data_IF_694936082837
#
_entry.id   IF_694936082837
#
_cell.length_a   1.000
_cell.length_b   1.000
_cell.length_c   1.000
_cell.angle_alpha   90.00
_cell.angle_beta   90.00
_cell.angle_gamma   90.00
#
_symmetry.space_group_name_H-M   'P 1'
#
loop_
_entity.id
_entity.type
_entity.pdbx_description
1 polymer ?
#
# COMPACT_ATOMS: atom_id res chain seq x y z
N UNK A 1 4.94 15.55 7.12
CA UNK A 1 5.71 14.17 7.30
C UNK A 1 6.41 14.82 5.90
N UNK A 2 6.13 15.49 4.91
CA UNK A 2 6.52 15.60 3.75
C UNK A 2 8.06 16.66 3.83
N UNK A 3 8.50 16.00 2.57
CA UNK A 3 10.22 16.75 2.59
C UNK A 3 9.89 17.75 1.40
N UNK A 4 10.71 18.42 1.67
CA UNK A 4 10.88 19.62 0.19
C UNK A 4 10.12 19.54 -1.15
N UNK A 5 10.85 17.97 -2.02
CA UNK A 5 10.51 17.16 -3.01
C UNK A 5 8.75 17.35 -3.08
N UNK A 6 8.27 16.80 -2.24
CA UNK A 6 6.87 16.50 -2.07
C UNK A 6 5.80 17.89 -1.58
N UNK A 7 6.28 18.66 -0.93
CA UNK A 7 6.13 20.23 -0.46
C UNK A 7 6.01 20.92 -1.77
N UNK A 8 7.12 20.63 -2.44
CA UNK A 8 7.73 21.21 -4.14
C UNK A 8 6.70 21.00 -4.76
N UNK A 9 5.81 19.49 -5.16
CA UNK A 9 4.93 19.09 -5.74
C UNK A 9 3.63 19.16 -5.87
N UNK A 10 3.43 19.54 -4.24
CA UNK A 10 1.93 19.75 -4.04
C UNK A 10 1.99 21.53 -3.95
N UNK A 11 2.87 22.26 -3.87
CA UNK A 11 2.60 23.51 -4.69
C UNK A 11 2.39 23.69 -5.97
N UNK A 12 3.02 22.99 -6.93
CA UNK A 12 2.99 23.00 -8.02
C UNK A 12 1.66 22.79 -8.75
N UNK A 13 1.26 21.12 -8.31
CA UNK A 13 0.20 20.34 -8.67
C UNK A 13 -1.11 21.07 -7.81
N UNK A 14 -1.28 20.84 -6.64
CA UNK A 14 -2.28 20.92 -5.85
C UNK A 14 -2.41 22.14 -5.85
N UNK A 15 -1.92 23.21 -5.60
CA UNK A 15 -1.95 24.69 -5.89
C UNK A 15 -1.59 25.85 -6.50
N UNK A 16 -1.24 25.22 -8.18
CA UNK A 16 -0.66 25.75 -8.97
C UNK A 16 0.35 26.90 -8.70
N UNK A 17 0.78 27.14 -7.47
CA UNK A 17 2.22 27.90 -7.37
C UNK A 17 3.19 27.77 -8.05
N UNK A 18 3.49 28.72 -9.16
CA UNK A 18 5.24 28.41 -9.57
C UNK A 18 6.26 28.46 -8.55
N UNK A 19 7.19 27.83 -8.41
CA UNK A 19 8.19 27.85 -7.28
C UNK A 19 9.55 26.94 -7.93
N UNK A 20 10.23 27.32 -7.90
CA UNK A 20 12.24 26.24 -7.61
C UNK A 20 11.71 25.25 -6.50
N UNK A 21 12.30 24.12 -6.74
CA UNK A 21 12.46 22.94 -5.99
C UNK A 21 13.65 23.92 -4.88
N UNK A 22 14.37 24.30 -5.17
CA UNK A 22 15.73 25.06 -4.39
C UNK A 22 14.89 26.05 -3.61
N UNK A 23 14.44 26.96 -3.82
CA UNK A 23 13.38 27.99 -2.63
C UNK A 23 12.51 27.33 -1.93
N UNK A 24 12.17 26.55 -2.27
CA UNK A 24 11.00 25.57 -1.24
C UNK A 24 11.95 24.61 -0.01
N UNK A 25 12.95 24.38 -0.46
CA UNK A 25 14.21 23.83 0.35
C UNK A 25 14.80 24.05 1.03
N UNK A 26 14.89 25.88 1.08
CA UNK A 26 15.75 26.76 1.94
C UNK A 26 14.87 27.46 2.54
N UNK A 27 13.78 27.57 2.07
CA UNK A 27 12.23 28.06 3.02
C UNK A 27 11.91 27.67 4.43
N UNK A 28 11.70 26.13 3.95
CA UNK A 28 11.63 24.78 4.76
C UNK A 28 12.38 24.46 5.63
N UNK A 29 14.07 25.02 5.26
CA UNK A 29 15.01 24.88 6.14
C UNK A 29 14.87 26.08 7.23
N UNK A 30 14.69 28.08 6.89
CA UNK A 30 14.51 28.33 6.98
C UNK A 30 13.30 28.75 8.67
N UNK A 31 12.85 27.97 8.35
CA UNK A 31 11.10 27.96 8.67
C UNK A 31 11.48 26.47 9.96
N UNK A 32 12.66 25.88 9.89
CA UNK A 32 12.52 24.68 11.14
C UNK A 32 11.96 23.08 10.62
N UNK A 33 11.18 23.74 9.21
CA UNK A 33 10.17 22.15 8.37
C UNK A 33 11.31 21.25 7.97
N UNK A 34 11.11 20.11 8.67
CA UNK A 34 12.04 18.68 8.20
C UNK A 34 11.01 17.54 7.80
N UNK A 35 11.36 17.16 6.88
CA UNK A 35 10.60 15.75 6.46
C UNK A 35 10.77 14.48 7.47
N UNK A 36 10.20 13.56 7.83
CA UNK A 36 10.79 12.48 8.77
C UNK A 36 11.06 11.65 7.76
N UNK A 37 12.50 10.95 8.44
CA UNK A 37 12.73 9.55 7.58
C UNK A 37 13.05 8.60 8.49
N UNK A 38 12.81 7.61 8.82
CA UNK A 38 13.17 6.46 9.94
C UNK A 38 13.98 5.34 8.72
N UNK A 39 15.29 4.63 9.22
CA UNK A 39 15.68 4.08 9.20
C UNK A 39 15.61 2.79 9.98
N UNK A 40 14.76 1.90 9.73
CA UNK A 40 14.38 0.49 10.74
C UNK A 40 15.58 -0.39 9.87
N UNK A 41 16.29 -1.25 11.66
CA UNK A 41 16.75 -2.36 11.14
C UNK A 41 15.58 -3.42 11.31
N UNK A 42 16.17 -4.51 10.10
CA UNK A 42 15.41 -5.82 10.21
C UNK A 42 15.34 -6.95 11.06
N UNK A 43 14.39 -7.55 11.16
CA UNK A 43 14.47 -8.76 11.87
C UNK A 43 14.01 -9.62 10.53
N UNK A 44 14.64 -11.47 10.86
CA UNK A 44 14.08 -12.27 9.82
C UNK A 44 13.57 -12.98 10.40
N UNK A 45 12.18 -14.24 9.95
CA UNK A 45 11.31 -14.70 10.18
C UNK A 45 11.84 -16.11 9.69
N UNK A 46 11.48 -17.22 10.08
CA UNK A 46 11.56 -18.63 9.36
C UNK A 46 10.20 -18.39 8.42
N UNK A 47 10.97 -19.25 7.34
CA UNK A 47 9.91 -18.93 6.10
C UNK A 47 8.92 -20.36 5.87
N UNK A 48 8.06 -20.62 5.94
CA UNK A 48 7.01 -21.79 5.84
C UNK A 48 7.32 -22.00 4.20
N UNK A 49 6.67 -23.59 3.87
CA UNK A 49 6.59 -23.64 2.43
C UNK A 49 5.87 -23.27 1.64
N UNK A 50 5.95 -22.61 0.49
CA UNK A 50 4.96 -21.86 -0.27
C UNK A 50 4.02 -22.86 -1.53
N UNK A 51 2.55 -22.68 -1.13
CA UNK A 51 2.07 -23.07 -2.40
C UNK A 51 1.82 -22.59 -3.26
N UNK A 52 2.24 -21.05 -3.52
CA UNK A 52 2.42 -20.66 -4.95
C UNK A 52 3.84 -20.25 -5.61
N UNK A 53 3.96 -20.75 -6.51
CA UNK A 53 5.93 -20.11 -7.23
C UNK A 53 5.78 -18.69 -7.21
N UNK A 54 7.29 -17.94 -7.41
CA UNK A 54 7.42 -16.86 -7.39
C UNK A 54 7.61 -16.52 -8.75
N UNK A 55 6.11 -16.08 -9.23
CA UNK A 55 5.82 -15.76 -10.71
C UNK A 55 6.31 -14.00 -10.72
N UNK A 56 6.50 -13.07 -9.60
CA UNK A 56 7.04 -11.98 -9.69
C UNK A 56 8.46 -11.40 -10.00
N UNK A 57 9.39 -12.62 -9.67
CA UNK A 57 10.88 -12.72 -9.56
C UNK A 57 11.42 -11.34 -9.11
N UNK A 58 10.72 -10.55 -8.24
CA UNK A 58 10.92 -8.92 -8.04
C UNK A 58 10.80 -8.19 -8.54
N UNK A 59 9.90 -8.36 -9.91
CA UNK A 59 9.95 -6.94 -10.88
C UNK A 59 8.91 -6.71 -10.26
N UNK A 60 9.20 -5.56 -9.02
CA UNK A 60 7.54 -5.05 -8.74
C UNK A 60 6.76 -3.68 -10.35
N UNK A 61 7.00 -4.53 -11.45
CA UNK A 61 6.56 -3.28 -12.02
C UNK A 61 5.15 -4.03 -13.09
N UNK A 62 4.17 -3.41 -13.28
CA UNK A 62 3.08 -3.59 -14.53
C UNK A 62 2.99 -2.57 -15.30
N UNK A 63 2.51 -2.78 -16.41
CA UNK A 63 2.45 -1.82 -17.71
C UNK A 63 0.93 -1.29 -17.07
N UNK A 64 0.10 -1.86 -16.91
CA UNK A 64 -1.63 -1.05 -16.73
C UNK A 64 -2.15 -1.89 -15.74
N UNK A 65 -3.26 -1.59 -14.83
CA UNK A 65 -3.85 -1.46 -13.48
C UNK A 65 -4.36 -2.89 -13.80
N UNK A 66 -4.40 -3.41 -12.38
CA UNK A 66 -5.24 -4.82 -12.26
C UNK A 66 -4.43 -6.02 -12.98
N UNK A 67 -3.13 -5.54 -12.86
CA UNK A 67 -2.26 -6.98 -13.42
C UNK A 67 -1.06 -7.20 -12.54
N UNK A 68 -1.02 -6.59 -11.75
CA UNK A 68 -0.41 -7.22 -10.43
C UNK A 68 -0.50 -6.52 -9.12
N UNK A 69 -1.06 -6.76 -7.97
CA UNK A 69 -1.51 -6.81 -6.72
C UNK A 69 -0.49 -7.35 -5.49
N UNK A 70 -0.07 -6.58 -4.58
CA UNK A 70 0.71 -7.29 -3.90
C UNK A 70 -0.42 -6.95 -2.66
N UNK A 71 0.03 -7.65 -1.39
CA UNK A 71 -0.50 -7.71 0.00
C UNK A 71 0.16 -8.00 1.11
N UNK A 72 -0.38 -7.49 1.72
CA UNK A 72 0.39 -8.06 3.25
C UNK A 72 -0.14 -7.12 4.59
N UNK A 73 -0.55 -7.83 6.05
CA UNK A 73 -1.09 -7.63 6.82
C UNK A 73 0.37 -6.70 8.10
N UNK A 74 -0.39 -5.47 8.44
CA UNK A 74 0.26 -5.20 9.62
C UNK A 74 -0.07 -4.95 10.93
N UNK A 75 -0.12 -4.69 12.38
CA UNK A 75 -0.44 -4.73 12.80
C UNK A 75 -0.40 -3.83 13.84
N UNK A 76 -0.96 -2.89 14.79
CA UNK A 76 -0.63 -1.66 15.87
C UNK A 76 -1.34 -1.56 16.81
N UNK A 77 -0.74 -1.49 18.71
CA UNK A 77 -1.64 -1.68 19.62
C UNK A 77 -2.06 -0.65 19.47
N UNK A 78 -3.06 -0.67 20.67
CA UNK A 78 -4.14 0.01 21.12
C UNK A 78 -3.99 0.29 22.40
N UNK A 79 -4.90 0.52 23.25
CA UNK A 79 -5.22 0.60 24.77
C UNK A 79 -6.64 -0.48 25.00
N UNK A 80 -7.13 -0.89 24.01
CA UNK A 80 -7.77 -2.11 24.17
C UNK A 80 -7.46 -3.51 23.61
N UNK A 81 -6.26 -3.23 23.01
CA UNK A 81 -5.70 -4.56 21.88
C UNK A 81 -5.21 -4.11 21.31
N UNK A 82 -4.49 -5.27 19.87
CA UNK A 82 -4.28 -4.60 18.86
C UNK A 82 -5.00 -4.83 17.41
N UNK A 83 -4.95 -4.16 16.85
CA UNK A 83 -5.94 -4.08 15.05
C UNK A 83 -4.40 -4.85 14.08
N UNK A 84 -5.75 -5.26 13.59
CA UNK A 84 -4.73 -5.72 12.25
C UNK A 84 -5.33 -5.48 10.88
N UNK A 85 -4.72 -5.08 10.20
CA UNK A 85 -5.20 -4.70 9.04
C UNK A 85 -4.67 -5.30 7.92
N UNK A 86 -5.08 -5.82 6.52
CA UNK A 86 -4.78 -6.49 6.13
C UNK A 86 -4.85 -5.50 4.40
N UNK A 87 -4.08 -5.09 3.48
CA UNK A 87 -4.48 -4.20 1.82
C UNK A 87 -3.56 -5.00 1.25
N UNK A 88 -4.58 -4.68 -0.11
CA UNK A 88 -4.30 -5.45 -1.54
C UNK A 88 -3.95 -3.65 -2.38
N UNK A 89 -2.92 -3.27 -2.58
CA UNK A 89 -2.14 -2.41 -3.28
C UNK A 89 -2.01 -2.52 -4.69
N UNK A 90 -2.20 -2.22 -5.94
CA UNK A 90 -2.11 -2.19 -7.20
C UNK A 90 -0.96 -1.66 -7.40
N UNK A 91 -0.12 -2.34 -8.10
CA UNK A 91 1.69 -2.32 -8.45
C UNK A 91 1.74 -1.34 -9.20
N UNK A 92 0.65 -0.69 -10.43
CA UNK A 92 0.99 -0.04 -11.54
C UNK A 92 0.23 1.63 -10.55
N UNK A 93 -0.65 1.73 -10.32
CA UNK A 93 -1.26 2.88 -9.87
C UNK A 93 -0.64 3.13 -8.30
N UNK A 94 -0.36 2.31 -7.47
CA UNK A 94 0.35 2.35 -5.93
C UNK A 94 -0.89 2.61 -4.94
N UNK A 95 -2.42 2.44 -5.38
CA UNK A 95 -3.75 2.88 -5.32
C UNK A 95 -3.60 0.87 -4.22
N UNK A 96 -4.58 1.52 -2.86
CA UNK A 96 -5.18 0.22 -2.17
C UNK A 96 -6.09 0.13 -2.35
N UNK A 97 -6.52 -1.06 -3.46
CA UNK A 97 -7.47 -1.26 -4.08
C UNK A 97 -8.50 -1.85 -3.42
N UNK A 98 -7.82 -2.73 -2.11
CA UNK A 98 -8.70 -3.11 -1.06
C UNK A 98 -7.77 -3.61 0.34
N UNK A 99 -8.88 -3.49 1.58
CA UNK A 99 -8.22 -3.91 2.78
C UNK A 99 -9.51 -4.06 3.46
N UNK A 100 -8.99 -4.79 4.67
CA UNK A 100 -9.64 -5.19 5.90
C UNK A 100 -9.01 -5.12 7.16
N UNK A 101 -9.86 -4.77 7.95
CA UNK A 101 -9.27 -4.22 9.43
C UNK A 101 -9.87 -5.41 10.80
N UNK A 102 -9.41 -6.21 11.69
CA UNK A 102 -9.70 -6.94 12.41
C UNK A 102 -9.32 -6.67 13.40
N UNK A 103 -10.06 -7.46 15.17
CA UNK A 103 -9.13 -7.79 16.36
C UNK A 103 -8.20 -8.76 16.25
N UNK A 104 -8.01 -9.86 14.84
CA UNK A 104 -7.66 -10.82 15.37
C UNK A 104 -6.54 -11.15 13.85
N UNK A 105 -5.90 -12.30 13.52
CA UNK A 105 -5.05 -12.33 12.27
C UNK A 105 -4.82 -13.28 11.51
N UNK A 106 -6.56 -13.87 11.46
CA UNK A 106 -6.81 -15.07 10.43
C UNK A 106 -6.76 -14.85 8.90
N UNK A 107 -7.09 -16.41 8.91
CA UNK A 107 -7.51 -16.32 7.18
C UNK A 107 -8.39 -15.49 6.50
N UNK A 108 -9.68 -15.26 7.17
CA UNK A 108 -10.72 -14.11 6.79
C UNK A 108 -10.50 -12.88 6.22
N UNK A 109 -9.09 -12.31 7.33
CA UNK A 109 -8.53 -11.18 7.18
C UNK A 109 -8.46 -10.61 5.97
N UNK A 110 -7.51 -11.47 5.54
CA UNK A 110 -6.84 -11.42 4.06
C UNK A 110 -7.76 -11.69 3.21
N UNK A 111 -8.52 -12.43 3.05
CA UNK A 111 -10.04 -12.95 2.08
C UNK A 111 -10.49 -11.73 2.35
N UNK A 112 -11.08 -10.94 3.14
CA UNK A 112 -11.97 -9.86 3.07
C UNK A 112 -11.61 -8.76 2.25
N UNK A 113 -9.77 -8.60 2.26
CA UNK A 113 -9.29 -7.59 1.49
C UNK A 113 -8.87 -7.79 0.27
N UNK A 114 -8.73 -9.31 -0.13
CA UNK A 114 -8.96 -9.58 -1.67
C UNK A 114 -10.39 -9.38 -1.85
N UNK A 115 -11.30 -9.80 -1.65
CA UNK A 115 -12.92 -9.91 -1.25
C UNK A 115 -13.15 -8.36 -2.16
N UNK A 116 -12.93 -7.57 -1.59
CA UNK A 116 -13.47 -5.53 -1.42
C UNK A 116 -12.23 -5.21 -2.67
N UNK A 117 -10.80 -6.20 -2.94
CA UNK A 117 -10.07 -5.62 -3.87
C UNK A 117 -11.20 -6.18 -5.60
N UNK A 118 -11.20 -7.85 -5.40
CA UNK A 118 -12.00 -8.32 -6.63
C UNK A 118 -13.45 -7.21 -6.80
N UNK A 119 -14.32 -7.20 -6.22
CA UNK A 119 -15.13 -6.75 -5.97
C UNK A 119 -15.51 -5.04 -6.93
N UNK A 120 -14.43 -4.45 -6.33
CA UNK A 120 -14.03 -2.63 -6.81
C UNK A 120 -13.65 -2.88 -8.06
N UNK A 121 -12.52 -3.71 -8.93
CA UNK A 121 -11.93 -3.80 -10.14
C UNK A 121 -11.65 -4.63 -10.68
N UNK A 122 -12.79 -5.64 -10.45
CA UNK A 122 -13.12 -6.56 -11.34
C UNK A 122 -11.87 -6.94 -12.48
N UNK A 123 -10.80 -7.28 -11.73
CA UNK A 123 -9.80 -7.79 -12.36
C UNK A 123 -9.89 -8.25 -13.42
N UNK A 124 -9.31 -8.82 -15.05
CA UNK A 124 -9.47 -9.80 -15.85
C UNK A 124 -9.09 -11.26 -15.21
N UNK A 125 -9.14 -12.30 -15.62
CA UNK A 125 -8.64 -13.58 -15.64
C UNK A 125 -6.21 -13.66 -15.52
N UNK A 126 -6.30 -14.19 -14.81
CA UNK A 126 -4.88 -14.11 -15.07
C UNK A 126 -4.08 -13.05 -14.54
N UNK A 127 -4.70 -11.97 -13.82
CA UNK A 127 -4.04 -10.79 -12.71
C UNK A 127 -3.33 -11.32 -11.65
N UNK A 128 -2.36 -11.03 -11.19
CA UNK A 128 -1.57 -11.76 -10.38
C UNK A 128 -1.68 -11.22 -8.86
N UNK A 129 -1.84 -12.32 -7.68
CA UNK A 129 -1.60 -11.24 -6.57
C UNK A 129 -0.66 -12.04 -5.55
N UNK A 130 0.47 -10.95 -5.31
CA UNK A 130 1.67 -11.37 -4.49
C UNK A 130 1.76 -11.50 -3.13
N UNK A 131 1.79 -12.26 -2.27
CA UNK A 131 2.11 -12.39 -1.25
C UNK A 131 3.52 -12.48 -0.63
N UNK A 132 3.63 -12.39 0.94
CA UNK A 132 4.58 -13.04 1.94
C UNK A 132 3.56 -14.36 1.95
N UNK A 133 5.03 -15.39 2.66
CA UNK A 133 4.51 -16.77 2.92
C UNK A 133 4.00 -16.90 4.61
N UNK A 134 2.92 -15.76 4.93
CA UNK A 134 2.20 -15.67 6.31
C UNK A 134 1.23 -16.90 6.21
N UNK A 135 1.04 -17.81 7.18
CA UNK A 135 0.04 -19.05 7.38
C UNK A 135 -1.33 -18.28 6.60
N UNK A 136 -2.00 -17.27 6.91
CA UNK A 136 -3.19 -16.37 6.40
C UNK A 136 -2.72 -16.56 4.71
N UNK A 137 -1.74 -16.64 4.06
CA UNK A 137 -1.72 -16.71 2.68
C UNK A 137 -1.56 -17.73 1.96
N UNK A 138 -1.21 -19.07 2.57
CA UNK A 138 -0.67 -20.19 2.19
C UNK A 138 -2.16 -21.03 2.92
N UNK A 139 -3.51 -20.33 3.23
CA UNK A 139 -4.65 -21.37 3.86
C UNK A 139 -5.22 -21.52 2.54
N UNK A 140 -6.16 -22.53 2.66
CA UNK A 140 -6.49 -23.24 1.70
C UNK A 140 -7.80 -21.86 1.41
N UNK A 141 -8.69 -21.35 2.04
CA UNK A 141 -9.52 -20.39 1.65
C UNK A 141 -9.06 -19.29 0.90
N UNK A 142 -7.95 -18.81 1.21
CA UNK A 142 -7.34 -17.61 0.15
C UNK A 142 -6.73 -18.20 -1.11
N UNK A 143 -6.50 -19.23 -1.34
CA UNK A 143 -6.48 -19.99 -2.53
C UNK A 143 -7.31 -20.13 -3.57
N UNK A 144 -8.29 -20.96 -2.42
CA UNK A 144 -9.69 -20.70 -3.22
C UNK A 144 -10.32 -19.75 -3.88
N UNK A 145 -10.40 -18.37 -2.74
CA UNK A 145 -10.83 -17.20 -3.79
C UNK A 145 -9.88 -16.87 -4.71
N UNK A 146 -8.79 -17.10 -4.79
CA UNK A 146 -8.29 -16.59 -5.78
C UNK A 146 -8.48 -17.25 -7.23
N UNK A 147 -8.44 -19.18 -7.22
CA UNK A 147 -9.03 -19.52 -8.36
C UNK A 147 -10.43 -19.00 -9.11
N UNK A 148 -11.27 -18.88 -7.63
CA UNK A 148 -12.54 -18.15 -7.98
C UNK A 148 -12.98 -17.21 -9.19
N UNK A 149 -11.81 -16.55 -8.40
CA UNK A 149 -11.40 -14.82 -9.35
C UNK A 149 -10.74 -14.88 -10.39
N UNK A 150 -10.10 -16.19 -10.73
CA UNK A 150 -9.50 -16.02 -11.71
C UNK A 150 -7.89 -15.48 -11.73
N UNK A 151 -7.51 -15.61 -10.62
CA UNK A 151 -6.23 -14.69 -9.96
C UNK A 151 -5.27 -16.08 -9.61
N UNK A 152 -4.00 -15.35 -9.72
CA UNK A 152 -2.44 -16.30 -10.20
C UNK A 152 -2.25 -15.65 -8.77
N UNK A 153 -1.43 -16.73 -8.08
CA UNK A 153 -1.68 -16.37 -6.55
C UNK A 153 0.14 -16.44 -6.74
N UNK A 154 1.07 -15.65 -6.36
CA UNK A 154 2.79 -15.49 -6.25
C UNK A 154 3.10 -15.75 -4.72
N UNK A 155 4.13 -16.50 -4.45
CA UNK A 155 4.73 -16.07 -3.34
C UNK A 155 6.10 -15.88 -3.61
N UNK A 156 6.76 -14.77 -2.66
CA UNK A 156 8.57 -14.63 -2.48
C UNK A 156 9.43 -15.78 -2.33
N UNK A 157 10.34 -15.39 -2.80
CA UNK A 157 11.29 -16.81 -1.80
C UNK A 157 11.72 -16.66 -0.55
N UNK A 158 11.96 -17.91 0.30
CA UNK A 158 12.58 -17.92 1.42
C UNK A 158 13.78 -17.15 1.74
N UNK A 159 13.46 -16.27 3.28
CA UNK A 159 14.27 -15.57 3.72
C UNK A 159 14.73 -13.89 3.20
N UNK A 160 13.97 -14.00 1.88
CA UNK A 160 14.02 -12.66 1.43
C UNK A 160 13.09 -11.35 1.45
N UNK A 161 14.06 -10.45 2.42
CA UNK A 161 12.89 -9.24 2.79
C UNK A 161 12.88 -7.97 1.73
N UNK A 162 13.13 -8.85 0.38
CA UNK A 162 12.73 -7.88 -0.92
C UNK A 162 11.88 -7.93 -1.51
N UNK A 163 10.68 -9.03 -0.70
CA UNK A 163 10.04 -9.70 -1.89
C UNK A 163 8.39 -8.89 -1.45
N UNK A 164 8.49 -7.84 -0.61
CA UNK A 164 7.16 -6.86 -0.93
C UNK A 164 7.33 -5.65 -0.70
N UNK A 165 8.35 -4.94 -1.36
CA UNK A 165 9.07 -3.44 -1.11
C UNK A 165 7.99 -2.93 -1.27
N UNK A 166 6.83 -2.86 -2.00
CA UNK A 166 5.78 -1.80 -2.40
C UNK A 166 4.90 -2.30 -0.52
N UNK A 167 4.53 -3.06 -0.60
CA UNK A 167 3.52 -3.15 0.84
C UNK A 167 4.22 -2.52 2.28
N UNK A 168 5.58 -2.91 2.27
CA UNK A 168 7.12 -2.23 2.92
C UNK A 168 6.70 -0.62 2.91
N UNK A 169 6.62 0.04 1.62
CA UNK A 169 6.84 1.53 1.22
C UNK A 169 5.15 1.88 2.18
N UNK A 170 4.49 0.97 1.82
CA UNK A 170 3.03 1.39 2.38
C UNK A 170 2.96 1.51 3.20
N UNK A 171 2.89 0.62 4.38
CA UNK A 171 3.38 0.51 5.71
C UNK A 171 3.68 1.43 6.52
N UNK A 172 5.35 1.52 6.01
CA UNK A 172 5.97 2.73 6.64
C UNK A 172 5.85 3.96 6.22
N UNK A 173 5.04 3.87 4.96
CA UNK A 173 4.22 5.90 4.91
C UNK A 173 3.19 5.59 6.04
N UNK A 174 2.17 4.85 6.31
CA UNK A 174 1.05 4.95 7.17
C UNK A 174 1.76 4.76 8.50
N UNK A 175 2.54 4.09 8.94
CA UNK A 175 3.45 4.34 10.40
C UNK A 175 3.38 5.45 10.73
N UNK A 176 4.03 6.04 9.83
CA UNK A 176 5.02 7.83 9.99
C UNK A 176 3.67 8.66 9.78
N UNK A 177 3.12 8.78 8.96
CA UNK A 177 2.36 9.65 8.53
C UNK A 177 0.31 9.67 9.36
N UNK A 178 -0.02 8.22 10.03
CA UNK A 178 -0.91 8.47 10.96
C UNK A 178 -0.78 7.34 12.23
N UNK A 179 0.26 6.39 12.32
CA UNK A 179 -0.06 5.83 13.75
C UNK A 179 1.17 6.15 14.49
N UNK A 180 2.41 6.20 14.49
CA UNK A 180 2.94 6.88 15.43
C UNK A 180 2.80 8.69 15.53
N UNK A 181 1.68 9.04 15.51
CA UNK A 181 1.20 10.44 15.40
C UNK A 181 0.85 10.89 16.95
N UNK A 182 -0.39 9.96 17.26
CA UNK A 182 -0.44 9.75 18.60
C UNK A 182 -0.82 7.91 19.16
N UNK A 183 -1.05 8.06 20.56
CA UNK A 183 -1.60 6.86 20.98
C UNK A 183 -3.16 6.85 21.00
N UNK A 184 -3.74 5.68 20.77
CA UNK A 184 -5.18 5.20 20.00
C UNK A 184 -5.71 4.38 21.29
N UNK A 185 -6.70 5.27 21.82
CA UNK A 185 -7.45 4.91 22.74
C UNK A 185 -8.15 3.35 22.73
N UNK A 186 -9.07 3.15 21.50
CA UNK A 186 -9.20 2.09 21.47
C UNK A 186 -9.32 1.33 19.66
N UNK A 187 -9.66 0.56 19.37
CA UNK A 187 -9.52 -0.46 18.03
C UNK A 187 -10.28 -0.03 16.94
N UNK A 188 -11.75 0.32 17.37
CA UNK A 188 -12.96 1.51 16.77
C UNK A 188 -12.08 2.77 15.91
N UNK A 189 -11.24 3.57 17.06
CA UNK A 189 -10.96 4.52 17.04
C UNK A 189 -10.03 4.97 15.91
N UNK A 190 -9.03 3.35 16.30
CA UNK A 190 -7.80 3.43 14.85
C UNK A 190 -8.19 3.05 13.40
N UNK A 191 -9.53 1.76 13.77
CA UNK A 191 -9.92 1.31 12.12
C UNK A 191 -10.78 2.63 11.70
N UNK A 192 -11.36 3.24 12.20
CA UNK A 192 -11.97 4.69 11.22
C UNK A 192 -10.71 5.27 10.72
N UNK A 193 -9.67 5.55 11.48
CA UNK A 193 -8.57 6.45 11.26
C UNK A 193 -7.70 5.82 10.13
N UNK A 194 -7.77 4.67 10.17
CA UNK A 194 -7.21 3.57 8.86
C UNK A 194 -7.95 3.68 7.63
N UNK A 195 -9.23 3.71 8.38
CA UNK A 195 -10.15 4.13 6.74
C UNK A 195 -9.95 5.49 6.44
N UNK A 196 -10.17 6.43 6.76
CA UNK A 196 -10.23 8.20 6.75
C UNK A 196 -8.67 8.20 5.79
N UNK A 197 -7.95 7.40 6.49
CA UNK A 197 -6.54 7.81 6.25
C UNK A 197 -6.06 7.15 4.53
N UNK A 198 -6.72 6.03 4.38
CA UNK A 198 -6.66 5.15 2.96
C UNK A 198 -7.66 6.07 2.41
N UNK A 199 -8.77 5.99 2.48
CA UNK A 199 -9.67 6.57 1.16
C UNK A 199 -10.09 8.10 1.18
N UNK A 200 -10.21 8.75 2.17
CA UNK A 200 -9.77 10.35 2.23
C UNK A 200 -8.51 11.33 1.79
N UNK A 201 -7.18 10.61 2.36
CA UNK A 201 -6.11 10.67 1.58
C UNK A 201 -4.59 9.91 0.95
N UNK A 202 -4.80 8.96 1.24
CA UNK A 202 -3.64 8.23 0.90
C UNK A 202 -3.70 7.65 -0.99
N UNK A 203 -5.11 7.44 -1.29
CA UNK A 203 -5.68 7.50 -2.26
C UNK A 203 -5.78 8.53 -3.23
N UNK A 204 -6.47 9.93 -2.64
CA UNK A 204 -6.81 10.73 -3.43
C UNK A 204 -6.17 11.80 -3.44
N UNK A 205 -5.26 11.71 -2.53
CA UNK A 205 -4.62 13.34 -1.75
C UNK A 205 -3.37 13.11 -2.07
N UNK A 206 -2.31 11.91 -1.41
CA UNK A 206 -1.17 11.63 -1.13
C UNK A 206 -0.48 11.29 -2.61
N UNK A 207 0.88 12.19 -2.29
CA UNK A 207 1.68 12.47 -3.76
C UNK A 207 2.98 11.57 -3.78
N UNK A 208 2.66 10.14 -4.60
CA UNK A 208 4.08 9.56 -4.89
C UNK A 208 4.90 10.09 -5.52
N UNK A 209 6.48 9.55 -5.21
CA UNK A 209 7.34 9.72 -6.59
C UNK A 209 7.35 9.37 -7.54
N UNK A 210 7.07 7.87 -7.56
CA UNK A 210 7.04 7.01 -8.05
C UNK A 210 6.24 7.31 -9.67
N UNK A 211 4.93 7.68 -8.84
CA UNK A 211 3.96 8.57 -10.36
C UNK A 211 4.15 9.84 -10.72
N UNK A 212 5.25 10.10 -10.78
CA UNK A 212 5.69 11.73 -11.08
C UNK A 212 4.86 12.86 -10.22
N UNK A 213 5.00 12.12 -8.63
CA UNK A 213 4.23 13.14 -7.89
C UNK A 213 2.95 13.48 -7.59
N UNK A 214 2.31 12.43 -8.24
CA UNK A 214 0.37 12.55 -8.63
C UNK A 214 0.07 11.88 -7.52
N UNK A 215 -1.32 11.70 -6.56
CA UNK A 215 -2.00 10.52 -6.21
C UNK A 215 -2.51 9.45 -6.97
N UNK A 216 -2.37 8.30 -5.88
CA UNK A 216 -2.81 7.32 -7.10
C UNK A 216 -3.95 7.43 -7.99
N UNK A 217 -4.86 8.42 -7.19
CA UNK A 217 -6.30 8.20 -8.01
C UNK A 217 -6.12 9.35 -9.23
N UNK A 218 -5.30 9.98 -8.91
CA UNK A 218 -4.73 11.23 -10.35
C UNK A 218 -3.84 10.57 -11.41
N UNK A 219 -3.28 9.66 -10.64
CA UNK A 219 -2.13 8.85 -11.89
C UNK A 219 -3.77 7.52 -12.73
N UNK A 220 -4.42 7.01 -12.00
CA UNK A 220 -5.17 6.17 -13.13
C UNK A 220 -5.61 6.85 -13.56
N UNK A 221 -6.77 8.12 -13.20
CA UNK A 221 -7.54 8.97 -14.09
C UNK A 221 -6.56 9.21 -15.68
N UNK A 222 -5.61 9.93 -15.41
CA UNK A 222 -4.75 10.34 -16.46
C UNK A 222 -4.54 9.09 -17.27
N UNK A 223 -3.79 7.73 -16.44
CA UNK A 223 -3.79 6.58 -17.73
C UNK A 223 -5.09 6.21 -18.52
N UNK A 224 -6.23 6.41 -17.49
CA UNK A 224 -7.71 6.37 -18.03
C UNK A 224 -7.86 6.61 -19.24
N UNK A 225 -7.94 8.00 -19.28
CA UNK A 225 -8.08 9.51 -20.33
C UNK A 225 -7.11 8.92 -20.99
N UNK A 226 -5.61 8.53 -21.51
CA UNK A 226 -4.88 8.44 -22.20
C UNK A 226 -5.38 7.27 -22.72
N UNK A 227 -5.81 6.48 -22.53
CA UNK A 227 -5.89 5.40 -23.41
C UNK A 227 -7.41 5.28 -23.89
N UNK A 228 -8.47 6.24 -23.76
CA UNK A 228 -9.77 6.58 -24.61
C UNK A 228 -9.50 7.48 -25.55
N UNK A 229 -8.43 8.72 -25.75
CA UNK A 229 -7.60 9.24 -26.29
C UNK A 229 -6.62 8.70 -27.45
N UNK A 230 -6.40 7.39 -27.12
CA UNK A 230 -5.60 6.88 -28.48
C UNK A 230 -6.59 5.42 -29.57
#
# INVERSE_FOLDING_TARGET
TYGAPRVHAELRLGLEIACGRKRVARLMRAAGLVGVCHRRKRRGQRPLPAPHEDLVQRRFTADSPDRLWCTDITEHPTSTGKVYCAAVLDVFTRKIVGWSIADHMRSELVVDALQMAIWRRHPAPGAIVHADRGSQYTSWIFGHRLREAGLLGSMGRVASSVDNTMMESFWSSMQRELLDRRTWSSREELASAIFEWIEGFYNPVRRHSGLGYRSPNDFEDLHTAAIAAA
#
